data_IF_678938426565
#
_entry.id   IF_678938426565
#
_cell.length_a   1.000
_cell.length_b   1.000
_cell.length_c   1.000
_cell.angle_alpha   90.00
_cell.angle_beta   90.00
_cell.angle_gamma   90.00
#
_symmetry.space_group_name_H-M   'P 1'
#
loop_
_entity.id
_entity.type
_entity.pdbx_description
1 polymer ?
#
# COMPACT_ATOMS: atom_id res chain seq x y z
N UNK A 1 -21.32 14.43 31.15
CA UNK A 1 -20.16 14.54 32.03
C UNK A 1 -18.88 14.94 31.97
N UNK A 2 -17.66 15.60 31.63
CA UNK A 2 -16.26 15.11 31.71
C UNK A 2 -15.84 14.67 32.98
N UNK A 3 -15.55 13.45 32.85
CA UNK A 3 -14.32 12.75 33.61
C UNK A 3 -13.53 13.51 34.41
N UNK A 4 -13.29 13.32 35.35
CA UNK A 4 -12.10 13.67 35.88
C UNK A 4 -11.04 13.09 35.63
N UNK A 5 -11.21 11.44 35.40
CA UNK A 5 -9.99 11.01 35.18
C UNK A 5 -9.61 10.85 33.10
N UNK A 6 -10.17 11.76 32.85
CA UNK A 6 -10.14 12.05 31.34
C UNK A 6 -8.83 12.24 31.05
N UNK A 7 -7.75 11.82 30.28
CA UNK A 7 -6.16 12.24 29.77
C UNK A 7 -6.30 13.14 29.19
N UNK A 8 -7.75 13.75 28.30
CA UNK A 8 -7.08 14.73 27.09
C UNK A 8 -7.58 16.03 28.24
N UNK A 9 -6.93 17.11 27.38
CA UNK A 9 -6.66 18.49 27.62
C UNK A 9 -8.10 18.83 27.70
N UNK A 10 -8.51 19.52 28.61
CA UNK A 10 -9.90 20.08 29.09
C UNK A 10 -10.58 20.98 28.08
N UNK A 11 -9.55 21.80 27.51
CA UNK A 11 -10.61 22.57 26.13
C UNK A 11 -11.51 21.28 24.84
N UNK A 12 -10.93 20.38 24.90
CA UNK A 12 -11.71 19.60 24.14
C UNK A 12 -12.61 18.73 24.76
N UNK A 13 -13.18 19.11 25.73
CA UNK A 13 -14.75 19.10 26.40
C UNK A 13 -14.81 17.66 27.09
N UNK A 14 -16.04 16.91 26.67
CA UNK A 14 -16.35 15.41 26.46
C UNK A 14 -16.17 14.84 25.07
N UNK A 15 -14.85 13.98 25.25
CA UNK A 15 -15.37 12.98 24.23
C UNK A 15 -16.21 11.76 24.17
N UNK A 16 -16.33 11.37 22.60
CA UNK A 16 -17.15 10.80 22.05
C UNK A 16 -16.62 9.00 22.92
N UNK A 17 -17.63 8.15 23.18
CA UNK A 17 -17.41 6.81 24.02
C UNK A 17 -16.94 6.97 25.19
N UNK A 18 -16.55 8.05 26.21
CA UNK A 18 -16.13 8.18 27.47
C UNK A 18 -17.65 8.18 28.01
N UNK A 19 -18.72 7.86 27.83
CA UNK A 19 -19.92 8.05 28.24
C UNK A 19 -19.85 6.18 29.08
N UNK A 20 -19.20 5.17 28.51
CA UNK A 20 -19.05 3.77 28.20
C UNK A 20 -19.03 3.58 29.24
N UNK A 21 -17.54 4.31 30.23
CA UNK A 21 -16.81 3.88 31.21
C UNK A 21 -18.05 4.41 32.25
N UNK A 22 -19.16 5.04 32.46
CA UNK A 22 -20.24 5.41 33.23
C UNK A 22 -21.27 4.44 33.21
N UNK A 23 -21.10 3.98 32.02
CA UNK A 23 -22.12 2.59 31.94
C UNK A 23 -21.56 1.13 32.69
N UNK A 24 -20.00 1.21 32.63
CA UNK A 24 -19.73 -0.10 33.42
C UNK A 24 -19.17 0.08 34.61
N UNK A 25 -19.63 1.16 35.33
CA UNK A 25 -19.42 1.34 36.95
C UNK A 25 -18.21 1.70 36.86
N UNK A 26 -17.49 2.20 35.99
CA UNK A 26 -15.72 2.34 36.50
C UNK A 26 -15.37 3.38 37.39
N UNK A 27 -15.84 4.27 38.07
CA UNK A 27 -15.78 5.21 39.18
C UNK A 27 -15.42 4.36 40.26
N UNK A 28 -16.16 3.18 40.48
CA UNK A 28 -16.50 2.12 41.76
C UNK A 28 -15.34 0.84 40.97
N UNK A 29 -15.28 0.72 40.19
CA UNK A 29 -14.18 -0.60 40.00
C UNK A 29 -12.95 0.43 40.02
N UNK A 30 -12.63 1.61 39.75
CA UNK A 30 -10.68 2.08 39.64
C UNK A 30 -11.26 3.51 39.95
N UNK A 31 -11.34 4.04 41.34
CA UNK A 31 -11.44 4.91 42.07
C UNK A 31 -10.51 5.87 41.95
N UNK A 32 -9.36 5.20 42.03
CA UNK A 32 -7.91 5.86 41.86
C UNK A 32 -7.42 5.95 40.70
N UNK A 33 -8.30 6.25 39.40
CA UNK A 33 -8.43 7.34 38.08
C UNK A 33 -8.98 8.40 38.17
N UNK A 34 -9.23 8.48 39.51
CA UNK A 34 -10.68 10.04 39.37
C UNK A 34 -10.32 10.89 40.59
N UNK A 35 -10.34 12.03 40.35
CA UNK A 35 -9.89 13.04 41.45
C UNK A 35 -10.54 13.12 42.59
N UNK A 36 -10.34 12.98 43.45
CA UNK A 36 -10.83 12.41 45.14
C UNK A 36 -12.23 13.12 45.52
N UNK A 37 -11.60 14.76 45.06
CA UNK A 37 -12.46 15.68 45.10
C UNK A 37 -14.09 15.44 44.32
N UNK A 38 -14.39 14.61 43.04
CA UNK A 38 -15.51 14.85 42.51
C UNK A 38 -15.91 12.78 41.86
N UNK A 39 -14.98 11.90 42.84
CA UNK A 39 -15.30 10.53 42.76
C UNK A 39 -16.44 10.34 43.41
N UNK A 40 -17.26 10.82 44.30
CA UNK A 40 -18.30 11.04 44.85
C UNK A 40 -19.57 11.12 44.02
N UNK A 41 -19.55 12.67 43.54
CA UNK A 41 -19.99 12.76 42.35
C UNK A 41 -20.23 12.05 41.43
N UNK A 42 -19.06 11.40 40.40
CA UNK A 42 -18.72 10.73 39.56
C UNK A 42 -19.13 9.52 39.11
N UNK A 43 -19.58 8.44 40.65
CA UNK A 43 -19.47 7.65 41.09
C UNK A 43 -21.21 7.59 41.45
N UNK A 44 -22.14 8.63 41.69
CA UNK A 44 -23.09 8.35 41.73
C UNK A 44 -23.79 8.89 40.36
N UNK A 45 -23.32 9.70 39.34
CA UNK A 45 -23.55 9.93 38.24
C UNK A 45 -23.66 8.54 37.36
N UNK A 46 -22.90 6.99 37.71
CA UNK A 46 -22.58 6.23 37.03
C UNK A 46 -23.37 5.28 37.53
N UNK A 47 -23.90 5.50 39.04
CA UNK A 47 -25.21 4.87 39.27
C UNK A 47 -26.52 5.21 38.61
N UNK A 48 -26.18 6.31 38.50
CA UNK A 48 -27.64 7.29 37.63
C UNK A 48 -27.56 6.02 35.83
N UNK A 49 -26.85 6.47 35.53
CA UNK A 49 -26.56 5.96 34.16
C UNK A 49 -26.60 4.48 34.42
N UNK A 50 -26.41 3.58 34.81
CA UNK A 50 -26.65 2.08 35.13
C UNK A 50 -27.89 2.06 35.34
N UNK A 51 -28.38 2.78 36.64
CA UNK A 51 -30.40 2.32 36.59
C UNK A 51 -30.87 2.29 35.17
N UNK A 52 -30.65 3.64 34.28
CA UNK A 52 -31.41 3.99 33.23
C UNK A 52 -31.30 2.63 32.35
N UNK A 53 -30.13 2.15 32.27
CA UNK A 53 -29.94 0.79 30.86
C UNK A 53 -30.60 -0.18 31.76
N UNK A 54 -30.01 -0.64 33.25
CA UNK A 54 -31.05 -1.62 33.69
C UNK A 54 -32.73 -1.32 33.70
N UNK A 55 -33.31 -0.22 33.65
CA UNK A 55 -34.93 0.07 33.73
C UNK A 55 -35.16 -0.24 32.13
N UNK A 56 -33.96 0.18 31.26
CA UNK A 56 -34.29 -0.03 29.71
C UNK A 56 -34.75 -1.61 29.63
N UNK A 57 -33.60 -1.99 30.36
CA UNK A 57 -33.35 -3.91 29.93
C UNK A 57 -34.49 -4.73 30.24
N UNK A 58 -35.08 -4.05 31.19
CA UNK A 58 -36.39 -4.64 32.17
C UNK A 58 -37.90 -3.70 31.31
N UNK A 59 -37.65 -2.96 30.59
CA UNK A 59 -39.27 -2.35 30.58
C UNK A 59 -38.89 -1.78 29.01
N UNK A 60 -38.24 -1.86 28.69
CA UNK A 60 -37.87 -0.76 27.18
C UNK A 60 -37.62 0.79 26.98
N UNK A 61 -37.86 1.21 28.08
CA UNK A 61 -37.44 2.38 27.84
C UNK A 61 -36.72 3.11 29.77
N UNK A 62 -35.87 3.95 29.07
CA UNK A 62 -34.26 3.78 30.18
C UNK A 62 -34.39 4.54 31.26
N UNK A 63 -35.46 5.83 30.99
CA UNK A 63 -36.19 6.70 32.04
C UNK A 63 -37.87 7.30 31.66
N UNK A 64 -38.56 7.44 32.92
CA UNK A 64 -39.83 8.23 32.49
C UNK A 64 -39.82 9.63 31.51
N UNK A 65 -38.44 10.50 31.61
CA UNK A 65 -38.46 11.65 31.26
C UNK A 65 -37.12 11.42 30.11
N UNK A 66 -37.50 10.53 29.14
CA UNK A 66 -36.49 10.09 28.23
C UNK A 66 -37.39 10.22 27.05
N UNK A 67 -37.15 11.36 26.16
CA UNK A 67 -37.49 11.84 25.05
C UNK A 67 -37.54 10.93 24.08
N UNK A 68 -38.74 10.04 23.24
CA UNK A 68 -38.86 9.57 22.19
C UNK A 68 -38.11 10.32 21.33
N UNK A 69 -37.11 9.89 20.54
CA UNK A 69 -36.82 10.71 18.83
C UNK A 69 -37.94 11.42 17.83
N UNK A 70 -37.44 11.96 17.71
CA UNK A 70 -38.74 12.77 17.00
C UNK A 70 -37.80 13.75 15.51
N UNK A 71 -37.90 13.35 14.76
CA UNK A 71 -36.77 14.28 13.28
C UNK A 71 -37.36 15.94 13.54
N UNK A 72 -38.15 16.25 13.82
CA UNK A 72 -39.12 17.69 13.89
C UNK A 72 -38.56 18.20 15.18
N UNK A 73 -38.75 17.49 16.42
CA UNK A 73 -38.91 18.14 18.10
C UNK A 73 -36.87 18.20 18.00
N UNK A 74 -36.65 16.75 17.57
CA UNK A 74 -35.06 16.56 18.13
C UNK A 74 -34.59 16.80 19.49
N UNK A 75 -35.85 16.42 20.14
CA UNK A 75 -34.84 16.73 21.69
C UNK A 75 -34.54 15.56 22.08
N UNK A 76 -33.50 16.07 22.99
CA UNK A 76 -32.45 15.18 23.55
C UNK A 76 -32.50 14.95 24.96
N UNK A 77 -32.34 14.38 25.86
CA UNK A 77 -31.60 14.51 27.23
C UNK A 77 -30.08 14.24 27.75
N UNK A 78 -29.54 15.29 27.93
CA UNK A 78 -28.18 16.05 28.28
C UNK A 78 -27.79 14.84 29.70
N UNK A 79 -26.78 14.02 29.51
CA UNK A 79 -26.16 13.27 30.37
C UNK A 79 -25.20 14.20 31.03
N UNK A 80 -25.71 14.97 32.45
CA UNK A 80 -24.74 15.69 33.12
C UNK A 80 -24.59 15.61 34.59
N UNK A 81 -23.40 16.09 35.10
CA UNK A 81 -23.54 16.13 36.55
C UNK A 81 -24.86 16.17 37.62
N UNK A 82 -25.90 17.03 37.01
CA UNK A 82 -27.06 17.60 37.02
C UNK A 82 -27.87 16.30 37.59
N UNK A 83 -27.89 15.04 36.92
CA UNK A 83 -28.31 13.84 36.71
C UNK A 83 -27.69 13.04 38.52
N UNK A 84 -26.66 13.36 38.82
CA UNK A 84 -25.87 12.93 40.26
C UNK A 84 -27.24 13.38 40.87
N UNK A 85 -27.87 14.80 40.84
CA UNK A 85 -28.48 15.38 42.20
C UNK A 85 -30.13 14.93 41.53
N UNK A 86 -30.72 14.30 40.85
CA UNK A 86 -31.74 13.86 40.10
C UNK A 86 -32.58 15.19 39.13
N UNK A 87 -31.89 16.24 38.89
CA UNK A 87 -32.30 17.11 38.23
C UNK A 87 -32.07 16.43 36.25
N UNK A 88 -33.19 16.51 35.50
CA UNK A 88 -32.66 16.06 34.34
C UNK A 88 -33.15 17.54 33.01
N UNK A 89 -32.23 17.75 31.91
CA UNK A 89 -31.96 18.46 31.29
C UNK A 89 -32.80 17.95 29.92
N UNK A 90 -33.76 18.47 29.11
CA UNK A 90 -33.91 18.26 27.87
C UNK A 90 -33.16 19.60 26.68
N UNK A 91 -32.52 19.25 25.98
CA UNK A 91 -32.24 20.18 25.15
C UNK A 91 -32.76 19.67 23.63
N UNK A 92 -33.74 20.93 22.99
CA UNK A 92 -34.48 20.65 21.98
C UNK A 92 -33.38 21.26 20.03
N UNK A 93 -32.34 21.34 20.56
CA UNK A 93 -31.36 21.66 19.53
C UNK A 93 -30.29 21.54 19.99
N UNK A 94 -30.07 19.68 19.51
CA UNK A 94 -28.71 19.16 19.67
C UNK A 94 -27.78 19.79 18.41
N UNK A 95 -27.94 20.27 17.43
CA UNK A 95 -27.62 20.31 16.66
C UNK A 95 -26.94 21.63 15.75
N UNK A 96 -28.35 22.75 16.46
CA UNK A 96 -29.06 24.39 15.87
C UNK A 96 -28.14 25.04 16.55
N UNK A 97 -27.06 25.29 16.57
CA UNK A 97 -25.88 26.57 17.08
C UNK A 97 -25.48 26.23 15.73
N UNK A 98 -24.34 24.88 15.67
CA UNK A 98 -23.49 24.34 14.46
C UNK A 98 -24.23 24.25 13.43
N UNK A 99 -25.43 23.87 13.43
CA UNK A 99 -25.98 23.62 12.14
C UNK A 99 -26.86 25.24 11.39
N UNK A 100 -27.29 25.73 12.80
CA UNK A 100 -27.54 27.64 12.27
C UNK A 100 -26.55 28.30 11.39
N UNK A 101 -25.13 27.86 12.19
CA UNK A 101 -24.06 28.86 11.35
C UNK A 101 -23.57 27.58 10.06
N UNK A 102 -23.96 26.41 9.56
CA UNK A 102 -23.84 25.76 8.73
C UNK A 102 -24.97 26.35 7.61
N UNK A 103 -26.35 26.83 7.76
CA UNK A 103 -27.33 27.64 7.26
C UNK A 103 -27.23 28.29 6.74
N UNK A 104 -26.91 29.38 7.76
CA UNK A 104 -26.69 30.86 7.26
C UNK A 104 -25.46 30.93 6.54
N UNK A 105 -24.03 30.14 6.88
CA UNK A 105 -23.42 29.91 5.70
C UNK A 105 -23.48 29.57 4.56
N UNK A 106 -24.42 28.49 4.68
CA UNK A 106 -25.37 28.00 3.06
C UNK A 106 -25.70 29.59 2.30
N UNK A 107 -26.75 29.78 2.70
CA UNK A 107 -27.78 30.86 2.57
C UNK A 107 -26.56 32.49 1.75
N UNK A 108 -25.31 32.75 2.85
CA UNK A 108 -24.26 33.52 2.44
C UNK A 108 -23.61 33.40 0.89
N UNK A 109 -23.57 31.85 0.77
CA UNK A 109 -23.11 31.45 -0.29
C UNK A 109 -23.94 31.11 -1.38
N UNK A 110 -25.41 30.96 -1.24
CA UNK A 110 -25.93 30.94 -2.85
C UNK A 110 -26.24 32.18 -3.32
N UNK A 111 -26.33 33.41 -2.15
CA UNK A 111 -26.15 34.49 -3.06
C UNK A 111 -25.52 35.48 -3.86
N UNK A 112 -23.57 34.64 -3.72
CA UNK A 112 -22.60 34.96 -4.12
C UNK A 112 -22.94 34.81 -5.71
N UNK A 113 -22.51 35.93 -6.25
CA UNK A 113 -22.84 34.81 -8.50
C UNK A 113 -21.28 34.39 -8.15
N UNK A 114 -21.11 33.22 -9.30
CA UNK A 114 -20.69 31.86 -9.05
C UNK A 114 -18.86 32.98 -9.30
N UNK A 115 -18.47 33.27 -8.76
CA UNK A 115 -17.33 33.34 -9.28
C UNK A 115 -16.05 33.36 -7.96
N UNK A 116 -16.36 31.48 -7.47
CA UNK A 116 -14.59 30.91 -6.46
C UNK A 116 -14.22 32.18 -5.57
N UNK A 117 -14.99 32.19 -4.55
CA UNK A 117 -14.72 32.17 -2.90
C UNK A 117 -14.25 30.62 -2.48
N UNK A 118 -13.52 30.40 -1.08
CA UNK A 118 -13.29 29.58 -0.57
C UNK A 118 -13.57 30.09 0.55
N UNK A 119 -14.31 29.89 1.48
CA UNK A 119 -14.46 30.02 3.04
C UNK A 119 -13.64 29.66 4.23
N UNK A 120 -12.72 30.37 4.38
CA UNK A 120 -11.51 29.76 5.03
C UNK A 120 -11.35 30.15 6.22
N UNK A 121 -11.77 29.75 7.77
CA UNK A 121 -12.40 29.16 8.79
C UNK A 121 -10.93 30.25 9.51
N UNK A 122 -10.90 31.24 10.55
CA UNK A 122 -9.79 31.93 11.31
C UNK A 122 -9.84 30.61 12.83
N UNK A 123 -8.26 30.30 12.63
CA UNK A 123 -7.55 30.26 13.90
C UNK A 123 -7.37 31.12 14.13
N UNK A 124 -7.78 31.60 16.07
CA UNK A 124 -7.57 32.28 17.11
C UNK A 124 -6.46 31.75 17.84
N UNK A 125 -5.01 32.32 17.73
CA UNK A 125 -3.61 31.85 18.62
C UNK A 125 -3.66 31.47 19.78
N UNK A 126 -2.48 31.11 20.22
CA UNK A 126 -1.73 31.88 21.30
C UNK A 126 -0.33 32.68 20.82
N UNK A 127 0.15 33.48 21.34
CA UNK A 127 1.51 34.38 21.09
C UNK A 127 2.72 33.61 21.03
N UNK A 128 3.23 34.35 20.22
CA UNK A 128 5.05 34.09 19.94
C UNK A 128 5.67 32.91 20.48
N UNK A 129 5.57 32.46 19.55
CA UNK A 129 7.71 31.75 19.51
C UNK A 129 7.80 32.39 17.77
N UNK A 130 9.02 33.00 17.84
CA UNK A 130 10.07 33.68 16.82
C UNK A 130 9.55 33.01 15.57
N UNK A 131 9.32 33.89 14.58
CA UNK A 131 9.86 33.07 12.83
C UNK A 131 10.24 31.66 12.09
N UNK A 132 9.04 31.22 11.72
CA UNK A 132 8.66 30.51 10.43
C UNK A 132 8.02 30.99 9.34
N UNK A 133 8.25 31.39 8.57
CA UNK A 133 6.70 31.76 7.56
C UNK A 133 5.98 31.07 7.55
N UNK A 134 4.79 31.64 7.31
CA UNK A 134 3.45 31.44 7.45
C UNK A 134 2.97 30.98 5.97
N UNK A 135 2.78 29.30 5.27
CA UNK A 135 2.44 28.95 3.98
C UNK A 135 1.42 29.48 3.52
N UNK A 136 0.58 30.57 4.40
CA UNK A 136 -0.51 30.72 3.64
C UNK A 136 -0.89 31.82 3.13
N UNK A 137 0.63 32.99 3.03
CA UNK A 137 0.44 34.52 2.42
C UNK A 137 0.87 33.95 0.64
N UNK A 138 1.00 32.70 -0.05
CA UNK A 138 1.88 32.95 -1.41
C UNK A 138 1.07 32.61 -2.42
N UNK A 139 1.29 33.79 -3.08
CA UNK A 139 0.66 34.08 -4.54
C UNK A 139 0.49 32.56 -5.31
N UNK A 140 -0.30 32.50 -6.09
CA UNK A 140 -1.18 31.58 -6.38
C UNK A 140 -0.19 30.57 -7.17
N UNK A 141 0.99 31.15 -7.86
CA UNK A 141 2.13 30.43 -8.60
C UNK A 141 2.70 29.74 -7.46
N UNK A 142 3.14 30.36 -6.56
CA UNK A 142 4.20 29.98 -5.46
C UNK A 142 3.43 28.37 -4.51
N UNK A 143 2.35 28.74 -4.47
CA UNK A 143 1.54 27.54 -4.36
C UNK A 143 1.55 26.08 -5.09
N UNK A 144 1.05 26.64 -5.98
CA UNK A 144 1.58 25.97 -7.62
C UNK A 144 2.85 24.73 -7.71
N UNK A 145 4.04 25.56 -7.57
CA UNK A 145 5.41 25.35 -7.15
C UNK A 145 5.72 24.84 -5.79
N UNK A 146 4.96 25.00 -4.91
CA UNK A 146 5.23 24.34 -3.42
C UNK A 146 4.71 22.88 -3.86
N UNK A 147 3.60 22.96 -4.20
CA UNK A 147 2.84 21.78 -4.51
C UNK A 147 3.86 20.20 -5.55
N UNK A 148 4.29 20.98 -6.59
CA UNK A 148 5.00 20.52 -7.58
C UNK A 148 6.36 19.70 -7.08
N UNK A 149 6.97 20.81 -6.24
CA UNK A 149 8.33 20.51 -5.17
C UNK A 149 7.99 19.27 -4.48
N UNK A 150 6.62 19.42 -3.63
CA UNK A 150 6.26 18.16 -2.13
C UNK A 150 6.25 16.73 -3.47
N UNK A 151 5.60 16.72 -4.68
CA UNK A 151 5.60 15.88 -5.21
C UNK A 151 6.56 15.04 -5.97
N UNK A 152 7.29 15.79 -6.54
CA UNK A 152 9.26 15.60 -7.13
C UNK A 152 9.44 15.07 -5.81
N UNK A 153 9.39 15.52 -4.86
CA UNK A 153 10.10 15.19 -3.12
C UNK A 153 9.67 14.03 -2.79
N UNK A 154 8.22 13.59 -3.25
CA UNK A 154 7.38 12.33 -2.58
C UNK A 154 7.81 11.45 -4.07
N UNK A 155 7.99 11.67 -5.23
CA UNK A 155 8.63 10.73 -6.23
C UNK A 155 9.97 10.09 -5.82
N UNK A 156 10.90 10.85 -5.23
CA UNK A 156 12.31 10.66 -5.22
C UNK A 156 12.32 9.71 -4.53
N UNK A 157 11.57 9.75 -3.13
CA UNK A 157 11.66 8.99 -1.78
C UNK A 157 11.11 7.52 -2.32
N UNK A 158 9.65 7.71 -3.36
CA UNK A 158 9.59 6.41 -4.30
C UNK A 158 10.05 5.57 -4.82
N UNK A 159 11.32 6.25 -5.84
CA UNK A 159 11.94 5.94 -6.52
C UNK A 159 13.26 5.02 -5.73
N UNK A 160 13.77 5.80 -4.40
CA UNK A 160 14.85 5.46 -3.79
C UNK A 160 14.06 4.19 -3.29
N UNK A 161 13.14 3.75 -2.83
CA UNK A 161 12.73 2.75 -1.80
C UNK A 161 12.37 1.30 -2.44
N UNK A 162 11.30 2.01 -3.72
CA UNK A 162 11.13 0.79 -4.71
C UNK A 162 12.12 -0.04 -5.42
N UNK A 163 13.91 1.43 -5.29
CA UNK A 163 14.39 0.62 -6.54
C UNK A 163 15.55 -0.15 -5.28
N UNK A 164 15.11 -0.51 -3.58
CA UNK A 164 16.13 -0.63 -2.95
C UNK A 164 15.32 -1.64 -2.41
N UNK A 165 13.91 -2.18 -2.73
CA UNK A 165 13.06 -3.06 -1.65
C UNK A 165 13.81 -4.41 -1.78
N UNK A 166 14.09 -4.52 -2.75
CA UNK A 166 14.51 -6.31 -3.23
C UNK A 166 16.33 -6.66 -2.95
N UNK A 167 16.59 -5.27 -2.13
CA UNK A 167 18.25 -5.45 -1.87
C UNK A 167 18.35 -6.65 -0.36
N UNK A 168 17.22 -6.42 0.40
CA UNK A 168 17.76 -7.26 1.63
C UNK A 168 17.42 -8.61 1.25
N UNK A 169 16.33 -8.83 0.51
CA UNK A 169 15.66 -10.25 0.07
C UNK A 169 16.74 -11.06 -1.26
N UNK A 170 17.74 -10.20 -1.83
CA UNK A 170 18.34 -10.77 -2.97
C UNK A 170 19.67 -11.88 -2.73
N UNK A 171 19.71 -11.85 -1.35
CA UNK A 171 20.93 -12.92 -0.52
C UNK A 171 20.24 -14.05 -0.34
N UNK A 172 19.66 -14.19 -0.13
CA UNK A 172 18.64 -15.29 0.27
C UNK A 172 17.18 -15.80 -1.16
N UNK A 173 17.43 -17.43 -0.44
CA UNK A 173 16.53 -18.08 -1.80
C UNK A 173 15.35 -18.02 -1.37
N UNK A 174 14.69 -17.22 -2.22
CA UNK A 174 13.08 -16.92 -2.38
C UNK A 174 12.41 -18.23 -2.67
N UNK A 175 12.81 -19.04 -3.48
CA UNK A 175 12.43 -20.30 -3.78
C UNK A 175 10.73 -19.63 -5.36
N UNK A 176 9.86 -19.66 -4.91
CA UNK A 176 8.81 -19.60 -5.75
C UNK A 176 8.62 -17.82 -5.39
N UNK A 177 9.03 -17.43 -4.26
CA UNK A 177 8.19 -16.30 -4.21
C UNK A 177 7.47 -16.07 -3.41
N UNK A 178 6.18 -16.90 -3.34
CA UNK A 178 4.87 -16.27 -3.07
C UNK A 178 5.02 -16.16 -1.35
N UNK A 179 6.08 -17.40 -0.65
CA UNK A 179 5.90 -17.25 0.55
C UNK A 179 6.30 -15.80 0.86
N UNK A 180 7.63 -15.16 0.08
CA UNK A 180 7.97 -13.79 0.08
C UNK A 180 7.12 -12.80 -0.45
N UNK A 181 6.01 -12.69 -0.76
CA UNK A 181 5.25 -12.03 -1.47
C UNK A 181 4.15 -11.91 -0.01
N UNK A 182 3.76 -13.04 0.63
CA UNK A 182 2.74 -12.87 1.34
C UNK A 182 3.21 -12.58 2.94
N UNK A 183 4.74 -12.56 3.35
CA UNK A 183 5.41 -11.92 4.20
C UNK A 183 5.38 -10.51 3.79
N UNK A 184 5.74 -10.23 2.87
CA UNK A 184 5.87 -8.84 2.46
C UNK A 184 4.82 -7.87 3.01
N UNK A 185 3.42 -8.80 2.24
CA UNK A 185 2.41 -7.96 2.42
C UNK A 185 1.71 -8.05 3.99
N UNK A 186 1.87 -9.00 4.78
CA UNK A 186 2.00 -8.24 6.54
C UNK A 186 2.95 -7.35 6.79
N UNK A 187 4.09 -6.86 6.10
CA UNK A 187 4.20 -5.63 6.70
C UNK A 187 3.75 -3.74 6.08
N UNK A 188 3.63 -4.69 4.53
CA UNK A 188 2.88 -3.88 4.11
C UNK A 188 1.16 -2.74 5.03
N UNK A 189 0.20 -4.31 5.25
CA UNK A 189 -0.84 -3.68 5.92
C UNK A 189 -0.59 -3.03 7.41
N UNK A 190 0.67 -3.57 7.83
CA UNK A 190 1.26 -3.29 9.07
C UNK A 190 1.51 -1.36 9.34
N UNK A 191 1.89 -1.07 7.95
CA UNK A 191 2.29 0.38 7.55
C UNK A 191 0.61 0.90 7.43
N UNK A 192 0.58 0.59 6.79
CA UNK A 192 -1.11 0.87 6.53
C UNK A 192 -2.56 1.17 7.89
N UNK A 193 -1.82 0.35 8.83
CA UNK A 193 -2.62 0.50 9.94
C UNK A 193 -1.97 1.49 10.83
N UNK A 194 -0.54 1.91 10.75
CA UNK A 194 0.15 3.15 11.34
C UNK A 194 -0.48 4.33 10.85
N UNK A 195 -0.28 4.20 9.67
CA UNK A 195 -0.44 5.32 8.23
C UNK A 195 -2.45 5.85 8.89
N UNK A 196 -3.11 4.96 9.41
CA UNK A 196 -4.69 5.39 9.19
C UNK A 196 -5.26 5.37 10.78
N UNK A 197 -3.87 4.85 11.96
CA UNK A 197 -4.06 5.93 13.30
C UNK A 197 -3.31 7.21 13.16
N UNK A 198 -2.38 7.49 12.35
CA UNK A 198 -1.71 8.69 12.90
C UNK A 198 -2.68 9.88 11.87
N UNK A 199 -3.95 9.31 11.27
CA UNK A 199 -4.53 9.61 10.27
C UNK A 199 -5.91 10.21 10.77
N UNK A 200 -6.20 9.45 12.41
CA UNK A 200 -7.46 9.68 13.01
C UNK A 200 -8.33 8.59 12.57
N UNK A 201 -8.01 7.87 11.75
CA UNK A 201 -8.82 6.79 11.69
C UNK A 201 -10.28 7.53 10.59
N UNK A 202 -9.79 8.16 8.93
CA UNK A 202 -10.39 8.11 7.69
C UNK A 202 -10.73 6.68 7.96
N UNK A 203 -12.49 7.06 6.83
CA UNK A 203 -13.50 5.60 6.73
C UNK A 203 -12.35 4.94 6.18
N UNK A 204 -13.08 3.50 6.18
CA UNK A 204 -12.65 2.21 5.77
C UNK A 204 -13.19 2.54 4.48
N UNK A 205 -12.87 2.47 3.19
CA UNK A 205 -13.25 2.79 1.64
C UNK A 205 -13.26 1.20 0.68
N UNK A 206 -13.73 0.44 1.14
CA UNK A 206 -13.27 -1.02 0.07
C UNK A 206 -14.08 -0.93 -1.42
N UNK A 207 -14.67 -0.24 -1.44
CA UNK A 207 -14.85 0.08 -3.02
C UNK A 207 -13.67 0.94 -3.77
N UNK A 208 -12.58 1.23 -3.06
CA UNK A 208 -11.10 1.70 -3.74
C UNK A 208 -9.95 0.96 -3.94
N UNK A 209 -10.77 -0.17 -4.44
CA UNK A 209 -10.59 -1.50 -4.52
C UNK A 209 -10.89 -2.17 -6.08
N UNK A 210 -12.14 -1.58 -6.69
CA UNK A 210 -12.19 -1.87 -7.33
C UNK A 210 -12.59 -0.41 -8.47
N UNK A 211 -12.31 -0.26 -9.67
CA UNK A 211 -12.18 0.91 -10.79
C UNK A 211 -11.77 0.43 -12.13
N UNK A 212 -12.99 0.59 -12.68
CA UNK A 212 -12.91 0.33 -14.25
C UNK A 212 -14.06 1.72 -14.89
N UNK A 213 -13.29 2.78 -15.47
CA UNK A 213 -13.63 3.66 -16.47
C UNK A 213 -14.58 5.02 -15.62
N UNK A 214 -14.82 6.28 -15.73
CA UNK A 214 -15.10 7.35 -15.38
C UNK A 214 -14.21 8.52 -14.69
N UNK A 215 -13.13 8.37 -15.18
CA UNK A 215 -11.98 9.44 -14.31
C UNK A 215 -12.08 10.81 -15.12
N UNK A 216 -11.56 11.63 -14.29
CA UNK A 216 -11.50 12.91 -14.98
C UNK A 216 -10.29 12.97 -15.65
N UNK A 217 -9.95 14.12 -16.98
CA UNK A 217 -8.79 13.88 -17.61
C UNK A 217 -7.75 15.19 -17.08
N UNK A 218 -6.50 14.54 -15.88
CA UNK A 218 -5.66 15.15 -15.54
C UNK A 218 -4.29 15.64 -16.52
N UNK A 219 -3.95 16.73 -17.69
CA UNK A 219 -3.66 16.95 -18.67
C UNK A 219 -2.49 17.75 -17.59
N UNK A 220 -0.81 17.44 -18.11
CA UNK A 220 0.15 17.86 -17.74
C UNK A 220 0.00 19.50 -17.99
N UNK A 221 0.88 20.83 -17.55
CA UNK A 221 1.01 21.90 -17.78
C UNK A 221 0.95 21.98 -19.49
N UNK A 222 2.53 21.45 -20.11
CA UNK A 222 3.25 21.39 -21.36
C UNK A 222 3.14 19.82 -21.79
N UNK A 223 2.27 19.80 -22.60
CA UNK A 223 2.23 18.26 -23.52
C UNK A 223 3.87 17.93 -23.91
N UNK A 224 3.82 19.10 -24.74
CA UNK A 224 5.19 18.81 -25.39
C UNK A 224 6.51 18.31 -24.56
N UNK A 225 6.85 18.57 -23.54
CA UNK A 225 7.88 18.64 -22.60
C UNK A 225 7.29 17.24 -22.30
N UNK A 226 6.72 16.72 -21.81
CA UNK A 226 5.42 15.52 -21.18
C UNK A 226 6.22 14.13 -22.41
N UNK A 227 5.69 14.55 -23.48
CA UNK A 227 6.00 13.47 -24.58
C UNK A 227 7.40 13.05 -24.76
N UNK A 228 8.19 14.25 -24.93
CA UNK A 228 9.52 14.07 -25.25
C UNK A 228 10.14 13.53 -23.89
N UNK A 229 9.71 13.63 -22.98
CA UNK A 229 10.58 12.95 -21.21
C UNK A 229 10.49 11.55 -21.47
N UNK A 230 8.51 10.95 -22.25
CA UNK A 230 8.59 9.73 -22.08
C UNK A 230 9.38 9.20 -22.98
N UNK A 231 9.38 9.86 -24.24
CA UNK A 231 9.98 9.08 -25.21
C UNK A 231 11.37 8.67 -24.78
N UNK A 232 12.41 9.62 -23.98
CA UNK A 232 13.53 9.57 -23.61
C UNK A 232 13.38 8.37 -22.09
N UNK A 233 12.38 8.70 -21.45
CA UNK A 233 12.56 7.36 -20.60
C UNK A 233 12.32 6.00 -20.75
N UNK A 234 11.43 5.51 -22.13
CA UNK A 234 11.26 4.47 -22.72
C UNK A 234 12.38 4.31 -23.85
N UNK A 235 13.11 5.14 -23.92
CA UNK A 235 14.59 4.85 -24.40
C UNK A 235 15.42 4.34 -23.32
N UNK A 236 15.49 4.93 -22.54
CA UNK A 236 16.44 4.64 -21.35
C UNK A 236 16.19 3.27 -20.87
N UNK A 237 14.73 2.89 -20.90
CA UNK A 237 14.07 0.99 -20.31
C UNK A 237 14.52 0.61 -21.15
N UNK A 238 14.69 0.47 -22.82
CA UNK A 238 15.00 -0.28 -23.56
C UNK A 238 16.65 -0.43 -23.26
N UNK A 239 17.68 0.95 -23.65
CA UNK A 239 18.62 0.55 -23.00
C UNK A 239 19.10 -0.29 -22.04
N UNK A 240 18.81 -0.18 -20.71
CA UNK A 240 18.74 -1.25 -19.40
C UNK A 240 18.28 -2.29 -19.57
N UNK A 241 17.43 -2.91 -20.83
CA UNK A 241 17.53 -4.32 -21.39
C UNK A 241 18.59 -5.07 -22.29
N UNK A 242 19.67 -4.03 -22.89
CA UNK A 242 20.64 -4.26 -23.81
C UNK A 242 21.58 -5.11 -22.55
N UNK A 243 21.78 -4.73 -21.18
CA UNK A 243 22.66 -4.80 -20.05
C UNK A 243 22.59 -6.38 -20.23
N UNK A 244 24.08 -6.95 -20.31
CA UNK A 244 23.80 -8.64 -20.03
C UNK A 244 24.13 -8.32 -18.53
N UNK A 245 24.01 -9.43 -17.27
CA UNK A 245 24.65 -9.43 -16.25
C UNK A 245 25.35 -10.94 -16.42
N UNK A 246 26.16 -10.95 -15.57
CA UNK A 246 27.55 -11.66 -15.87
C UNK A 246 26.85 -13.40 -15.49
N UNK A 247 25.80 -13.50 -15.28
CA UNK A 247 25.71 -14.73 -14.92
C UNK A 247 25.44 -15.66 -15.69
N UNK A 248 25.56 -15.89 -16.92
CA UNK A 248 26.32 -16.65 -18.02
C UNK A 248 27.71 -17.19 -17.97
N UNK A 249 27.91 -16.90 -17.49
CA UNK A 249 29.90 -17.09 -17.40
C UNK A 249 30.26 -18.09 -16.72
N UNK A 250 29.26 -18.44 -15.62
CA UNK A 250 29.55 -19.46 -14.47
C UNK A 250 28.77 -20.70 -14.78
N UNK A 251 27.60 -21.09 -15.68
CA UNK A 251 27.35 -22.40 -16.24
C UNK A 251 27.93 -23.14 -17.17
N UNK A 252 29.01 -22.30 -18.24
CA UNK A 252 29.13 -23.04 -19.34
C UNK A 252 30.56 -23.32 -18.58
N UNK A 253 31.14 -23.67 -17.48
CA UNK A 253 32.68 -23.84 -17.23
C UNK A 253 32.38 -25.58 -16.45
N UNK A 254 31.21 -25.78 -15.93
CA UNK A 254 30.88 -26.52 -15.67
C UNK A 254 30.21 -28.56 -16.18
N UNK A 255 30.35 -27.78 -18.11
CA UNK A 255 29.42 -28.88 -18.38
C UNK A 255 31.05 -29.60 -19.35
N UNK A 256 32.19 -29.38 -18.63
CA UNK A 256 33.23 -29.84 -19.52
C UNK A 256 33.91 -31.13 -18.61
N UNK A 257 33.57 -31.33 -17.44
CA UNK A 257 34.37 -32.78 -16.63
C UNK A 257 33.65 -33.98 -16.54
N UNK A 258 33.98 -34.81 -17.93
CA UNK A 258 33.88 -35.98 -17.97
C UNK A 258 34.64 -36.44 -16.52
N UNK A 259 33.83 -37.12 -15.53
CA UNK A 259 33.77 -38.13 -14.62
C UNK A 259 33.95 -39.56 -15.63
N UNK A 260 35.53 -39.75 -15.78
CA UNK A 260 35.80 -41.13 -16.35
C UNK A 260 35.91 -42.20 -14.70
N UNK A 261 34.90 -42.63 -14.17
CA UNK A 261 34.96 -43.43 -13.44
C UNK A 261 35.45 -44.64 -13.47
N UNK A 262 36.23 -44.78 -13.05
CA UNK A 262 37.52 -46.27 -13.26
C UNK A 262 36.53 -46.94 -11.91
N UNK A 263 35.59 -48.17 -12.70
CA UNK A 263 35.34 -48.72 -11.44
C UNK A 263 36.13 -50.51 -11.17
N UNK A 264 36.68 -50.49 -10.38
CA UNK A 264 36.73 -51.76 -9.82
C UNK A 264 36.31 -52.30 -8.55
N UNK A 265 35.81 -53.07 -8.64
CA UNK A 265 34.99 -54.02 -6.92
C UNK A 265 34.91 -53.58 -5.72
N UNK A 266 33.73 -53.85 -4.91
CA UNK A 266 32.33 -54.76 -5.25
C UNK A 266 31.56 -54.55 -3.99
N UNK A 267 30.57 -54.85 -4.64
CA UNK A 267 28.96 -55.54 -3.78
C UNK A 267 28.80 -53.95 -2.41
N UNK A 268 27.20 -53.53 -3.22
CA UNK A 268 26.24 -53.67 -2.20
C UNK A 268 25.11 -52.30 -2.92
N UNK A 269 24.17 -51.90 -4.05
CA UNK A 269 23.62 -51.23 -4.36
C UNK A 269 22.44 -51.62 -4.33
N UNK A 270 21.28 -50.91 -3.81
CA UNK A 270 20.24 -50.56 -3.45
C UNK A 270 19.48 -49.13 -2.83
N UNK A 271 19.11 -48.04 -3.80
CA UNK A 271 18.07 -46.87 -3.48
C UNK A 271 18.68 -45.88 -3.46
N UNK A 272 18.95 -44.74 -4.33
CA UNK A 272 19.08 -43.36 -4.13
C UNK A 272 18.92 -42.75 -5.53
N UNK A 273 17.29 -42.56 -5.39
CA UNK A 273 16.98 -42.36 -6.63
C UNK A 273 15.85 -40.86 -5.96
N UNK A 274 15.86 -40.13 -5.80
CA UNK A 274 14.88 -39.00 -5.18
C UNK A 274 14.48 -38.63 -6.11
N UNK A 275 13.01 -38.56 -6.61
CA UNK A 275 12.38 -37.96 -7.55
C UNK A 275 12.00 -36.70 -7.96
N UNK A 276 12.12 -35.78 -8.58
CA UNK A 276 11.22 -34.74 -9.17
C UNK A 276 10.27 -35.04 -9.61
N UNK A 277 8.89 -34.81 -8.91
CA UNK A 277 7.60 -34.76 -9.33
C UNK A 277 7.33 -34.27 -10.76
N UNK A 278 6.41 -34.75 -11.68
CA UNK A 278 5.76 -36.14 -11.82
C UNK A 278 5.01 -35.83 -12.88
N UNK A 279 5.38 -36.38 -13.52
CA UNK A 279 3.96 -37.18 -14.99
C UNK A 279 4.62 -38.58 -15.86
N UNK A 280 5.09 -39.62 -15.09
CA UNK A 280 5.37 -40.37 -15.84
C UNK A 280 4.43 -41.61 -16.49
N UNK A 281 4.22 -41.23 -17.82
CA UNK A 281 2.93 -41.38 -19.19
C UNK A 281 3.61 -42.97 -19.05
N UNK A 282 2.58 -44.06 -18.79
CA UNK A 282 3.02 -45.22 -19.04
C UNK A 282 3.62 -45.98 -20.14
N UNK A 283 4.94 -46.57 -20.30
CA UNK A 283 5.25 -46.70 -21.71
C UNK A 283 5.39 -48.65 -21.56
N UNK A 284 4.27 -49.22 -21.50
CA UNK A 284 4.46 -50.94 -21.74
C UNK A 284 5.38 -51.60 -21.92
N UNK A 285 6.06 -52.11 -21.23
CA UNK A 285 7.57 -52.48 -21.05
C UNK A 285 6.87 -54.16 -21.95
N UNK A 286 6.54 -54.41 -23.19
CA UNK A 286 6.13 -55.72 -23.85
C UNK A 286 7.74 -56.53 -24.16
N UNK A 287 7.73 -57.41 -23.44
CA UNK A 287 8.33 -58.68 -23.14
C UNK A 287 8.71 -59.00 -24.75
N UNK A 288 9.86 -59.55 -24.55
CA UNK A 288 10.54 -59.76 -25.85
C UNK A 288 11.98 -59.70 -26.39
N UNK A 289 12.34 -61.02 -26.39
CA UNK A 289 13.90 -61.81 -26.33
C UNK A 289 14.19 -61.13 -27.69
N UNK A 290 16.02 -61.66 -27.76
CA UNK A 290 16.87 -61.54 -28.23
C UNK A 290 17.26 -61.14 -29.51
N UNK A 291 18.39 -60.62 -29.78
CA UNK A 291 19.57 -61.16 -30.41
C UNK A 291 20.41 -59.51 -31.03
N UNK A 292 21.54 -60.01 -31.10
CA UNK A 292 22.71 -58.61 -31.17
C UNK A 292 22.85 -58.19 -32.27
N UNK A 293 22.83 -57.06 -32.59
CA UNK A 293 24.06 -56.70 -33.54
C UNK A 293 24.20 -54.92 -33.07
N UNK A 294 25.68 -54.84 -33.57
CA UNK A 294 26.73 -53.94 -33.60
C UNK A 294 25.99 -52.18 -34.15
N UNK A 295 25.84 -51.64 -33.08
CA UNK A 295 26.24 -50.34 -33.82
C UNK A 295 25.43 -48.91 -34.10
N UNK A 296 25.66 -47.67 -33.66
CA UNK A 296 24.81 -46.30 -34.43
C UNK A 296 23.89 -45.83 -33.65
N UNK A 297 23.48 -45.73 -32.63
CA UNK A 297 22.82 -44.28 -32.92
C UNK A 297 22.92 -43.75 -31.18
N UNK A 298 24.01 -42.61 -31.15
CA UNK A 298 23.99 -41.86 -29.98
C UNK A 298 23.77 -40.63 -30.88
N UNK A 299 23.25 -40.12 -31.79
CA UNK A 299 23.19 -39.02 -32.45
C UNK A 299 20.86 -38.98 -32.22
N UNK A 300 20.47 -39.51 -32.32
CA UNK A 300 19.19 -39.43 -32.20
C UNK A 300 18.71 -38.68 -30.79
N UNK A 301 18.93 -39.33 -30.08
CA UNK A 301 18.92 -39.24 -28.43
C UNK A 301 19.07 -37.59 -27.68
N UNK A 302 20.12 -37.17 -27.95
CA UNK A 302 21.00 -35.80 -27.88
C UNK A 302 19.94 -34.94 -28.77
N UNK A 303 19.55 -35.04 -30.03
CA UNK A 303 18.83 -33.63 -31.27
C UNK A 303 17.41 -33.82 -30.19
N UNK A 304 17.44 -34.61 -29.79
CA UNK A 304 15.77 -34.82 -28.86
C UNK A 304 15.28 -34.07 -27.31
N UNK A 305 16.79 -34.09 -26.80
CA UNK A 305 16.60 -33.53 -25.40
C UNK A 305 17.18 -31.87 -25.58
N UNK A 306 17.95 -31.94 -26.51
CA UNK A 306 18.01 -30.51 -26.80
C UNK A 306 16.61 -29.70 -27.37
N UNK A 307 16.62 -30.32 -28.26
CA UNK A 307 14.74 -29.99 -28.74
C UNK A 307 13.52 -29.78 -27.98
N UNK A 308 13.81 -30.32 -27.01
CA UNK A 308 12.83 -30.21 -25.52
C UNK A 308 13.06 -29.59 -24.40
N UNK A 309 14.08 -29.19 -24.35
CA UNK A 309 14.85 -27.87 -23.69
C UNK A 309 14.64 -26.28 -24.42
N UNK A 310 15.08 -26.34 -25.58
CA UNK A 310 14.66 -25.36 -26.18
C UNK A 310 13.43 -24.61 -26.18
N UNK A 311 12.24 -26.11 -26.54
CA UNK A 311 10.87 -26.10 -26.57
C UNK A 311 10.38 -25.40 -25.10
N UNK A 312 10.97 -26.21 -24.06
CA UNK A 312 10.63 -25.31 -22.96
C UNK A 312 11.37 -24.11 -22.39
N UNK A 313 12.63 -24.04 -22.91
CA UNK A 313 12.60 -22.42 -22.64
C UNK A 313 11.99 -21.73 -23.43
N UNK A 314 11.70 -21.80 -24.63
CA UNK A 314 10.49 -21.40 -25.69
C UNK A 314 9.49 -20.60 -25.14
N UNK A 315 8.60 -21.99 -24.85
CA UNK A 315 7.50 -21.61 -23.87
C UNK A 315 7.36 -21.15 -22.35
N UNK A 316 8.67 -21.08 -21.79
CA UNK A 316 8.80 -20.40 -20.37
C UNK A 316 8.91 -19.29 -21.06
N UNK A 317 9.80 -18.51 -21.81
CA UNK A 317 10.30 -17.18 -22.49
C UNK A 317 8.49 -16.24 -23.13
N UNK A 318 8.14 -17.41 -23.59
CA UNK A 318 6.97 -16.69 -24.09
C UNK A 318 5.19 -16.62 -22.75
N UNK A 319 5.23 -17.10 -22.00
CA UNK A 319 4.74 -17.39 -20.54
C UNK A 319 5.43 -16.03 -19.57
N UNK A 320 6.46 -15.89 -19.03
CA UNK A 320 6.78 -14.97 -18.95
C UNK A 320 6.65 -13.89 -19.39
N UNK A 321 6.54 -13.55 -21.10
CA UNK A 321 6.52 -11.67 -21.50
C UNK A 321 4.88 -11.71 -21.03
N UNK A 322 4.03 -13.01 -21.03
CA UNK A 322 2.60 -12.85 -20.95
C UNK A 322 2.27 -12.41 -20.01
N UNK A 323 3.11 -12.74 -18.90
CA UNK A 323 2.48 -12.66 -17.07
C UNK A 323 3.59 -11.36 -16.96
N UNK A 324 4.51 -11.06 -17.57
CA UNK A 324 4.99 -9.10 -17.05
C UNK A 324 3.92 -7.95 -17.91
N UNK A 325 3.58 -8.67 -19.08
CA UNK A 325 2.53 -7.70 -19.75
C UNK A 325 0.98 -7.58 -18.88
N UNK A 326 0.60 -9.00 -18.46
CA UNK A 326 -0.59 -8.62 -17.24
C UNK A 326 -0.23 -8.08 -16.17
N UNK A 327 0.86 -8.33 -15.58
CA UNK A 327 1.33 -7.30 -14.35
C UNK A 327 1.62 -5.91 -14.49
N UNK A 328 2.14 -6.18 -15.74
CA UNK A 328 2.41 -4.56 -16.10
C UNK A 328 1.19 -3.81 -16.35
N UNK A 329 -0.08 -4.51 -16.93
CA UNK A 329 -1.53 -3.57 -16.83
C UNK A 329 -2.27 -3.25 -15.46
N UNK A 330 -1.91 -4.78 -14.58
CA UNK A 330 -2.18 -4.38 -13.21
C UNK A 330 -1.47 -3.16 -12.07
N UNK A 331 -0.59 -3.23 -12.73
CA UNK A 331 0.22 -2.05 -11.80
C UNK A 331 0.09 -0.35 -12.28
N UNK A 332 -0.38 -0.46 -13.78
CA UNK A 332 -1.13 0.63 -14.35
C UNK A 332 -2.16 1.12 -13.53
N UNK A 333 -2.81 -0.06 -13.87
CA UNK A 333 -3.73 0.03 -12.43
C UNK A 333 -4.38 0.43 -11.30
N UNK A 334 -3.44 0.34 -10.41
CA UNK A 334 -3.18 0.50 -8.94
C UNK A 334 -4.10 1.04 -8.57
N UNK A 335 -3.83 2.52 -9.06
CA UNK A 335 -4.95 3.83 -8.53
C UNK A 335 -5.72 4.18 -8.73
N UNK A 336 -6.28 3.72 -10.15
CA UNK A 336 -7.73 4.03 -10.44
C UNK A 336 -8.89 3.92 -9.63
N UNK A 337 -9.20 2.81 -9.00
CA UNK A 337 -10.15 3.11 -8.37
C UNK A 337 -10.37 4.06 -6.94
N UNK A 338 -9.05 4.59 -6.90
CA UNK A 338 -8.74 5.40 -5.70
C UNK A 338 -9.41 7.05 -6.13
N UNK A 339 -8.85 7.26 -7.65
CA UNK A 339 -8.83 8.20 -8.51
C UNK A 339 -10.60 8.65 -8.59
N UNK A 340 -10.96 7.00 -8.89
CA UNK A 340 -12.37 7.27 -9.39
C UNK A 340 -13.17 8.19 -8.22
N UNK A 341 -12.95 7.01 -7.16
CA UNK A 341 -13.77 7.91 -6.00
C UNK A 341 -13.52 9.36 -5.99
N UNK A 342 -12.43 9.42 -5.76
CA UNK A 342 -11.67 11.13 -5.94
C UNK A 342 -12.30 11.96 -6.52
N UNK A 343 -12.81 11.69 -8.04
CA UNK A 343 -13.71 12.48 -9.37
C UNK A 343 -14.27 12.37 -9.16
N UNK A 344 -15.27 11.31 -8.51
CA UNK A 344 -16.85 11.25 -8.28
C UNK A 344 -17.30 11.36 -7.06
N UNK A 345 -17.45 12.85 -6.37
CA UNK A 345 -17.41 12.89 -4.64
C UNK A 345 -19.27 13.24 -4.85
N UNK A 346 -19.26 13.60 -6.08
CA UNK A 346 -21.15 13.42 -5.96
C UNK A 346 -21.43 12.22 -5.76
N UNK A 347 -21.31 10.90 -6.37
CA UNK A 347 -21.58 10.13 -6.43
C UNK A 347 -21.33 8.98 -5.33
N UNK A 348 -19.97 9.69 -4.46
CA UNK A 348 -19.21 9.18 -2.83
C UNK A 348 -19.04 10.36 -2.17
N UNK A 349 -19.62 11.30 -1.90
CA UNK A 349 -20.79 11.83 -1.21
C UNK A 349 -19.69 11.75 0.86
N UNK A 350 -18.59 12.20 1.14
CA UNK A 350 -18.06 11.73 2.49
C UNK A 350 -16.94 10.85 2.14
N UNK A 351 -16.26 10.81 0.57
CA UNK A 351 -15.06 10.40 0.76
C UNK A 351 -13.87 11.32 0.65
N UNK A 352 -12.88 10.83 1.38
CA UNK A 352 -11.64 12.08 1.70
C UNK A 352 -11.17 12.32 0.07
N UNK A 353 -10.64 13.13 -0.19
CA UNK A 353 -9.90 13.80 -1.00
C UNK A 353 -8.95 13.68 -1.42
N UNK A 354 -7.81 13.66 -0.23
CA UNK A 354 -6.23 13.05 -0.77
C UNK A 354 -6.36 11.42 -0.58
N UNK A 355 -5.11 11.32 -1.15
CA UNK A 355 -4.70 10.05 -1.33
C UNK A 355 -4.17 9.42 -0.26
N UNK A 356 -3.81 9.54 0.81
CA UNK A 356 -3.47 8.78 1.80
C UNK A 356 -4.44 8.61 2.71
N UNK A 357 -5.50 8.55 2.72
CA UNK A 357 -6.69 8.57 3.46
C UNK A 357 -6.98 7.27 3.07
N UNK A 358 -6.37 6.65 1.61
CA UNK A 358 -6.83 5.38 1.09
C UNK A 358 -5.85 4.48 1.46
N UNK A 359 -4.51 4.61 1.58
CA UNK A 359 -3.41 3.54 1.64
C UNK A 359 -3.97 2.87 2.58
N UNK A 360 -5.36 2.45 3.95
CA UNK A 360 -5.18 1.67 4.54
C UNK A 360 -6.26 0.56 3.73
N UNK A 361 -7.13 1.35 2.81
CA UNK A 361 -7.90 0.00 2.13
C UNK A 361 -7.25 -0.32 1.08
N UNK A 362 -5.92 -0.23 0.35
CA UNK A 362 -5.42 -0.63 -0.72
C UNK A 362 -4.32 -1.37 0.16
N UNK A 363 -3.57 -1.70 1.50
CA UNK A 363 -2.66 -2.08 1.59
C UNK A 363 -3.50 -3.46 2.25
N UNK A 364 -4.49 -2.88 2.83
CA UNK A 364 -5.43 -4.18 3.23
C UNK A 364 -5.91 -4.99 2.45
N UNK A 365 -6.39 -4.66 1.16
CA UNK A 365 -6.64 -5.35 -0.41
C UNK A 365 -4.91 -6.53 -0.78
N UNK A 366 -4.65 -5.57 -0.54
CA UNK A 366 -2.57 -6.41 -0.85
C UNK A 366 -2.65 -7.83 0.15
N UNK A 367 -2.96 -7.15 1.71
CA UNK A 367 -2.74 -8.31 2.29
C UNK A 367 -3.78 -9.49 2.27
N UNK A 368 -4.85 -9.18 2.15
CA UNK A 368 -6.52 -10.37 1.22
C UNK A 368 -5.95 -11.07 0.55
N UNK A 369 -5.34 -10.16 -0.66
CA UNK A 369 -5.04 -11.08 -2.32
C UNK A 369 -3.85 -11.90 -1.82
N UNK A 370 -2.99 -11.34 -1.22
CA UNK A 370 -1.25 -12.40 -0.95
C UNK A 370 -2.44 -13.64 0.22
N UNK A 371 -2.69 -13.04 1.25
CA UNK A 371 -3.47 -14.15 2.07
C UNK A 371 -4.21 -15.17 1.23
N UNK A 372 -5.10 -14.90 0.43
CA UNK A 372 -5.77 -15.85 -0.52
C UNK A 372 -5.12 -16.34 -1.73
N UNK A 373 -3.85 -16.46 -2.25
CA UNK A 373 -3.38 -16.58 -2.89
C UNK A 373 -2.42 -17.65 -2.09
N UNK A 374 -1.50 -17.58 -1.19
CA UNK A 374 -1.00 -18.28 -0.07
C UNK A 374 -1.87 -19.49 0.33
N UNK A 375 -2.99 -19.23 0.60
CA UNK A 375 -3.42 -20.08 1.32
C UNK A 375 -4.06 -21.25 0.00
N UNK A 376 -4.37 -20.53 -1.04
CA UNK A 376 -4.55 -21.56 -2.28
C UNK A 376 -3.53 -22.58 -2.94
N UNK A 377 -2.54 -21.81 -2.82
CA UNK A 377 -1.18 -22.21 -3.00
C UNK A 377 -0.35 -23.22 -1.93
N UNK A 378 -0.99 -23.14 -0.55
CA UNK A 378 -0.98 -24.21 0.50
C UNK A 378 -2.25 -25.07 -0.06
N UNK A 379 -3.27 -25.37 0.14
CA UNK A 379 -3.94 -26.00 -0.69
C UNK A 379 -3.52 -27.14 -1.96
N UNK A 380 -3.08 -26.15 -2.54
CA UNK A 380 -2.71 -27.18 -3.74
C UNK A 380 -1.14 -27.76 -3.65
N UNK A 381 -0.57 -27.84 -2.71
CA UNK A 381 0.50 -28.24 -2.44
C UNK A 381 0.46 -29.20 -1.24
N UNK A 382 -1.26 -29.45 -0.70
CA UNK A 382 -1.54 -30.21 0.06
C UNK A 382 -0.54 -30.14 1.43
N UNK A 383 -0.77 -28.65 1.61
CA UNK A 383 -0.04 -27.97 3.02
C UNK A 383 1.46 -28.45 2.79
N UNK A 384 2.23 -28.34 2.00
CA UNK A 384 3.73 -28.26 1.62
C UNK A 384 4.36 -27.80 0.67
N UNK A 385 3.54 -25.98 1.08
CA UNK A 385 4.53 -24.87 0.50
C UNK A 385 6.11 -24.52 0.76
N UNK A 386 6.69 -24.46 -0.35
CA UNK A 386 8.15 -23.90 -0.22
C UNK A 386 8.17 -23.06 0.68
N UNK A 387 8.94 -22.84 1.51
CA UNK A 387 8.98 -21.68 2.80
C UNK A 387 10.67 -21.98 3.27
N UNK A 388 10.87 -20.93 3.14
CA UNK A 388 12.72 -21.01 3.40
C UNK A 388 12.27 -19.83 4.53
N UNK A 389 12.29 -19.84 6.14
CA UNK A 389 12.54 -19.22 6.92
C UNK A 389 13.43 -18.08 7.50
N UNK A 390 14.42 -18.16 6.43
CA UNK A 390 16.17 -17.41 7.00
C UNK A 390 15.57 -15.72 5.95
N UNK A 391 14.45 -16.20 5.05
CA UNK A 391 14.07 -15.02 3.84
C UNK A 391 13.06 -14.80 4.98
N UNK A 392 12.66 -14.09 6.13
CA UNK A 392 11.00 -13.69 6.28
C UNK A 392 11.64 -12.51 7.33
N UNK A 393 12.71 -12.41 7.73
CA UNK A 393 12.74 -10.79 8.12
C UNK A 393 13.49 -9.72 6.82
N UNK A 394 14.59 -10.52 6.33
CA UNK A 394 14.28 -9.25 4.70
C UNK A 394 12.86 -9.31 3.98
N UNK A 395 12.29 -10.32 3.85
CA UNK A 395 11.38 -10.23 3.42
C UNK A 395 10.27 -9.29 3.58
N UNK A 396 10.28 -8.89 5.45
CA UNK A 396 9.26 -7.97 5.93
C UNK A 396 10.19 -6.58 5.77
N UNK A 397 11.04 -6.18 5.99
CA UNK A 397 11.87 -5.15 5.37
C UNK A 397 12.18 -4.35 4.23
N UNK A 398 11.88 -5.74 3.41
CA UNK A 398 11.51 -5.07 1.88
C UNK A 398 9.73 -4.95 1.44
N UNK A 399 8.99 -5.03 2.52
CA UNK A 399 7.72 -4.93 2.45
C UNK A 399 7.52 -4.07 3.22
N UNK A 400 8.37 -3.49 4.27
CA UNK A 400 7.92 -2.16 4.80
C UNK A 400 8.82 -0.88 3.82
N UNK A 401 9.79 -1.43 3.03
CA UNK A 401 10.08 -0.23 1.97
C UNK A 401 9.28 -0.26 1.21
N UNK A 402 8.65 -1.41 0.13
CA UNK A 402 7.95 -1.14 -0.87
C UNK A 402 6.27 0.07 0.14
N UNK A 403 6.50 -0.26 1.16
CA UNK A 403 4.63 0.33 1.70
C UNK A 403 5.34 2.37 2.02
N UNK A 404 6.59 2.18 2.00
CA UNK A 404 7.04 3.35 2.31
C UNK A 404 6.97 4.40 0.60
N UNK A 405 7.44 3.66 -0.13
CA UNK A 405 7.40 4.00 -1.50
C UNK A 405 6.09 4.23 -1.82
N UNK A 406 5.36 3.56 -1.95
CA UNK A 406 3.60 3.24 -2.43
C UNK A 406 3.32 4.53 -1.72
N UNK A 407 3.40 4.62 -0.40
CA UNK A 407 2.56 5.82 0.22
C UNK A 407 3.10 7.26 -0.29
N UNK A 408 4.47 7.30 -0.06
CA UNK A 408 5.27 8.46 -0.96
C UNK A 408 4.46 8.90 -2.63
N UNK A 409 4.12 7.47 -2.87
CA UNK A 409 3.54 7.51 -4.51
C UNK A 409 2.49 8.39 -4.24
N UNK A 410 1.63 7.72 -3.62
CA UNK A 410 0.11 8.61 -3.33
C UNK A 410 0.11 10.16 -3.15
N UNK A 411 1.19 10.24 -2.00
CA UNK A 411 1.47 11.53 -1.83
C UNK A 411 1.77 12.39 -3.56
N UNK A 412 2.68 11.89 -4.02
CA UNK A 412 3.41 12.35 -5.10
C UNK A 412 1.97 12.27 -6.61
N UNK A 413 1.04 11.16 -6.34
CA UNK A 413 -0.20 11.34 -7.47
C UNK A 413 -0.95 12.78 -7.25
N UNK A 414 -1.05 13.08 -5.98
CA UNK A 414 -1.94 14.28 -5.61
C UNK A 414 -1.53 15.40 -5.77
N UNK A 415 -0.12 15.46 -5.96
CA UNK A 415 0.11 16.70 -6.40
C UNK A 415 0.66 17.29 -7.55
N UNK A 416 0.78 16.19 -8.22
CA UNK A 416 1.65 15.97 -9.92
C UNK A 416 0.99 15.42 -10.39
N UNK A 417 -0.07 14.61 -10.70
CA UNK A 417 -1.10 13.73 -11.49
C UNK A 417 -0.09 12.28 -11.49
N UNK A 418 -0.62 11.55 -12.21
CA UNK A 418 -0.45 10.25 -12.74
C UNK A 418 0.69 10.39 -13.98
N UNK A 419 0.16 11.35 -15.01
CA UNK A 419 0.69 11.34 -16.38
C UNK A 419 2.19 12.40 -16.14
N UNK A 420 2.52 12.19 -14.88
CA UNK A 420 3.62 12.83 -14.10
C UNK A 420 4.73 12.13 -13.70
N UNK A 421 3.66 11.56 -12.70
CA UNK A 421 4.03 10.74 -11.40
C UNK A 421 4.55 9.12 -11.80
N UNK A 422 3.95 8.50 -12.75
CA UNK A 422 4.11 7.06 -13.71
C UNK A 422 5.54 6.75 -14.16
N UNK A 423 5.58 7.97 -15.41
CA UNK A 423 6.76 7.67 -16.09
C UNK A 423 8.10 7.57 -15.09
N UNK A 424 7.97 8.61 -14.02
CA UNK A 424 9.28 8.91 -13.36
C UNK A 424 9.12 7.65 -12.43
N UNK A 425 8.73 7.44 -11.46
CA UNK A 425 8.23 6.08 -10.34
C UNK A 425 8.25 4.66 -11.09
N UNK A 426 7.84 4.48 -12.49
CA UNK A 426 7.93 3.23 -13.18
C UNK A 426 9.36 2.95 -13.34
N UNK A 427 10.19 3.93 -14.04
CA UNK A 427 11.62 3.84 -14.47
C UNK A 427 13.15 4.20 -13.90
N UNK A 428 12.86 5.30 -12.83
CA UNK A 428 14.04 5.90 -11.81
C UNK A 428 14.23 4.67 -10.88
N UNK A 429 13.05 4.03 -10.34
CA UNK A 429 13.78 2.73 -9.43
C UNK A 429 14.93 1.89 -10.42
N UNK A 430 14.75 1.51 -11.42
CA UNK A 430 15.90 0.39 -11.85
C UNK A 430 16.71 1.14 -12.09
N UNK A 431 17.21 2.58 -11.98
CA UNK A 431 18.74 3.32 -11.78
C UNK A 431 19.18 3.15 -10.79
N UNK A 432 18.24 2.82 -9.79
CA UNK A 432 19.03 2.59 -8.07
C UNK A 432 18.96 1.65 -7.92
N UNK A 433 18.26 0.48 -8.26
CA UNK A 433 18.53 -1.28 -8.45
C UNK A 433 19.84 -1.30 -9.11
N UNK A 434 20.02 -0.69 -10.25
CA UNK A 434 21.59 -0.68 -11.04
C UNK A 434 22.08 0.20 -10.00
N UNK A 435 22.59 1.14 -9.63
CA UNK A 435 23.52 1.34 -8.73
C UNK A 435 23.85 0.27 -8.04
N UNK A 436 22.85 -0.66 -7.03
CA UNK A 436 22.98 -1.14 -6.23
C UNK A 436 23.80 -2.51 -6.55
N UNK A 437 23.33 -2.96 -7.56
CA UNK A 437 24.24 -3.93 -8.91
C UNK A 437 25.55 -3.71 -8.90
N UNK A 438 25.82 -2.42 -9.49
CA UNK A 438 27.21 -2.27 -9.15
C UNK A 438 28.20 -2.11 -8.21
N UNK A 439 27.53 -1.40 -7.19
CA UNK A 439 28.25 -0.99 -6.26
C UNK A 439 28.75 -1.81 -4.74
N UNK A 440 27.22 -2.14 -5.15
CA UNK A 440 27.32 -3.39 -3.59
C UNK A 440 26.93 -4.76 -3.95
N UNK A 441 26.21 -5.19 -5.12
CA UNK A 441 26.69 -6.84 -5.26
C UNK A 441 27.87 -7.00 -6.44
N UNK A 442 27.82 -5.65 -7.16
CA UNK A 442 29.50 -6.19 -7.99
C UNK A 442 29.22 -7.40 -9.30
N UNK A 443 28.09 -7.49 -9.36
CA UNK A 443 27.44 -7.79 -10.84
C UNK A 443 27.49 -7.70 -11.94
N UNK A 444 27.56 -6.48 -12.72
CA UNK A 444 27.85 -5.56 -13.82
C UNK A 444 29.17 -5.33 -13.69
N UNK A 445 29.88 -6.22 -14.17
CA UNK A 445 31.82 -5.97 -15.10
C UNK A 445 31.75 -5.74 -16.23
N UNK A 446 32.78 -5.08 -16.51
CA UNK A 446 33.31 -4.66 -17.51
C UNK A 446 33.45 -2.80 -18.20
N UNK A 447 33.78 -2.41 -19.24
CA UNK A 447 33.78 -1.12 -19.30
C UNK A 447 32.71 -0.99 -20.18
N UNK A 448 32.30 -1.76 -21.42
CA UNK A 448 31.20 -1.35 -22.39
C UNK A 448 30.02 -1.72 -21.89
N UNK A 449 29.52 -2.22 -20.58
CA UNK A 449 28.55 -2.63 -19.94
C UNK A 449 28.19 -1.34 -19.08
N UNK A 450 29.38 -1.04 -18.09
CA UNK A 450 29.19 0.20 -17.20
C UNK A 450 29.04 1.42 -18.16
N UNK A 451 29.49 1.43 -19.45
CA UNK A 451 29.21 2.62 -19.91
C UNK A 451 27.70 2.69 -20.86
N UNK A 452 27.41 1.68 -21.01
CA UNK A 452 25.89 1.32 -21.37
C UNK A 452 24.67 2.05 -20.43
N UNK A 453 25.38 1.49 -19.26
CA UNK A 453 24.42 1.53 -17.84
C UNK A 453 24.39 3.38 -17.74
N UNK A 454 25.57 3.82 -17.89
CA UNK A 454 25.63 4.94 -17.88
C UNK A 454 24.84 5.98 -18.56
N UNK A 455 25.17 5.39 -19.75
CA UNK A 455 24.14 6.38 -20.86
C UNK A 455 22.73 6.00 -20.40
N UNK A 456 22.03 4.98 -20.14
CA UNK A 456 20.71 4.53 -20.36
C UNK A 456 20.00 5.20 -18.81
N UNK A 457 21.26 5.48 -17.51
CA UNK A 457 21.03 6.40 -16.49
C UNK A 457 20.61 7.97 -16.84
N UNK A 458 21.86 8.48 -17.63
CA UNK A 458 21.56 9.49 -18.21
C UNK A 458 20.35 10.14 -19.02
N UNK A 459 20.22 9.00 -19.77
CA UNK A 459 19.17 9.11 -20.58
C UNK A 459 17.70 9.46 -19.74
N UNK A 460 17.55 8.32 -18.94
CA UNK A 460 16.44 8.38 -18.15
C UNK A 460 16.12 8.92 -17.40
N UNK A 461 17.31 9.89 -16.43
CA UNK A 461 17.28 10.84 -15.93
C UNK A 461 16.81 11.96 -16.51
N UNK A 462 17.82 12.35 -17.39
CA UNK A 462 17.09 13.76 -18.32
C UNK A 462 15.29 13.62 -18.83
N UNK A 463 14.89 12.55 -18.86
CA UNK A 463 13.71 12.25 -19.82
C UNK A 463 12.75 12.22 -18.38
N UNK A 464 13.17 11.83 -16.91
CA UNK A 464 12.56 12.19 -15.73
C UNK A 464 12.35 13.88 -15.74
N UNK A 465 13.61 14.22 -16.13
CA UNK A 465 13.69 15.84 -15.13
C UNK A 465 12.76 16.40 -16.19
N UNK A 466 12.20 16.54 -17.29
CA UNK A 466 11.81 16.86 -18.05
C UNK A 466 10.22 16.57 -18.30
N UNK A 467 9.99 15.35 -17.79
CA UNK A 467 8.76 14.91 -17.05
C UNK A 467 7.75 15.77 -16.52
N UNK A 468 9.06 15.80 -15.22
CA UNK A 468 8.81 16.69 -13.94
C UNK A 468 8.34 18.25 -13.85
N UNK A 469 9.28 18.88 -15.05
CA UNK A 469 9.25 20.14 -15.66
C UNK A 469 8.23 20.64 -16.54
N UNK A 470 7.17 19.04 -16.86
CA UNK A 470 5.91 19.57 -17.42
C UNK A 470 4.96 19.92 -16.68
N UNK A 471 5.03 19.85 -15.58
CA UNK A 471 4.07 20.77 -14.27
C UNK A 471 4.27 21.82 -14.27
N UNK A 472 5.45 22.18 -14.66
CA UNK A 472 5.64 23.68 -13.70
C UNK A 472 5.76 24.34 -15.06
N UNK A 473 6.53 24.21 -16.08
CA UNK A 473 6.74 25.17 -17.33
C UNK A 473 5.38 24.88 -18.17
N UNK A 474 5.06 25.87 -18.87
CA UNK A 474 3.84 26.23 -19.92
C UNK A 474 4.69 26.69 -20.79
N UNK A 475 4.67 25.55 -21.82
CA UNK A 475 5.42 25.88 -23.41
C UNK A 475 4.88 25.61 -24.74
#
# INVERSE_FOLDING_TARGET
MRSSGNPWPRWMGVMHGYEIEYVFGQPFRRPMLYAPEKLATEQKFSAAVMQMWIDFTNTGMPAYFWPKYNRVEKKALVLSEDLAVGVHRITEDVHGAQCRLLAEAKSLVGQLPINGVECRSRRTGPQAVTASANPYNLPVFERAKMSALMGLGACGVSVLFFGSMFVPIKKFDAGDGLFVQWVMSGAIVLVGWICWGLRSFPGFYPLAIFGLFGMQAHPPASSILNYLGLALVLTGGFLFSRVKGNADETEDDTAGKRITLHLQDDHQLENVVALTNGECEKLNVGDGSDDEESGKDKTAEDTTIEGVEAKRKASGRGLGIVLALISGCFYGLTFVPVIYMQDNLDKFPGAPVDGLSYVFSHYFGIFISGTALFLGYAIFKKNKPIINPEITLPSFAGGLMWAIAQSSFFIANDNLSQAVTFPIITTLPGCVASLWSILYFREIKGQRNLTTMAIAIAVTLTGASLVGLSKIVNL
#
